data_IF_058145472032
#
_entry.id   IF_058145472032
#
_cell.length_a   1.000
_cell.length_b   1.000
_cell.length_c   1.000
_cell.angle_alpha   90.00
_cell.angle_beta   90.00
_cell.angle_gamma   90.00
#
_symmetry.space_group_name_H-M   'P 1'
#
loop_
_entity.id
_entity.type
_entity.pdbx_description
1 polymer ?
#
# COMPACT_ATOMS: atom_id res chain seq x y z
N UNK A 1 -35.33 -1.33 -4.93
CA UNK A 1 -34.88 -0.08 -4.58
C UNK A 1 -33.23 0.09 -5.53
N UNK A 2 -32.46 -1.09 -5.29
CA UNK A 2 -30.85 -1.05 -6.18
C UNK A 2 -29.90 -0.08 -5.26
N UNK A 3 -30.28 0.34 -3.79
CA UNK A 3 -29.13 0.65 -2.99
C UNK A 3 -28.61 0.60 -2.07
N UNK A 4 -29.27 -1.23 -2.24
CA UNK A 4 -28.21 -2.15 -1.13
C UNK A 4 -27.37 -2.57 -2.13
N UNK A 5 -25.71 -2.72 -1.91
CA UNK A 5 -25.14 -3.29 -2.66
C UNK A 5 -23.60 -4.34 -1.48
N UNK A 6 -23.28 -4.64 -2.19
CA UNK A 6 -21.80 -5.48 -1.11
C UNK A 6 -21.13 -5.04 -1.98
N UNK A 7 -19.67 -4.68 -1.03
CA UNK A 7 -18.47 -3.89 -1.25
C UNK A 7 -17.33 -4.36 -0.60
N UNK A 8 -16.01 -3.86 -0.52
CA UNK A 8 -15.02 -4.18 0.39
C UNK A 8 -15.18 -2.56 1.26
N UNK A 9 -14.35 -3.00 2.48
CA UNK A 9 -13.89 -2.39 3.42
C UNK A 9 -13.10 -2.72 3.78
N UNK A 10 -11.63 -1.74 3.83
CA UNK A 10 -10.37 -2.12 4.41
C UNK A 10 -10.62 -1.60 5.68
N UNK A 11 -10.58 -2.17 7.10
CA UNK A 11 -10.55 -2.28 8.21
C UNK A 11 -9.49 -2.96 9.02
N UNK A 12 -9.43 -2.09 10.36
CA UNK A 12 -8.28 -2.79 11.50
C UNK A 12 -8.55 -4.05 11.75
N UNK A 13 -7.99 -5.68 11.69
CA UNK A 13 -8.61 -6.53 11.64
C UNK A 13 -7.45 -6.60 12.50
N UNK A 14 -7.98 -8.09 13.36
CA UNK A 14 -7.43 -8.70 14.69
C UNK A 14 -7.71 -10.34 13.90
N UNK A 15 -6.38 -10.94 13.41
CA UNK A 15 -6.58 -12.16 12.80
C UNK A 15 -7.22 -13.47 14.16
N UNK A 16 -6.37 -13.60 15.11
CA UNK A 16 -6.60 -13.88 16.23
C UNK A 16 -8.08 -14.26 16.93
N UNK A 17 -8.62 -12.75 17.09
CA UNK A 17 -10.11 -12.66 17.40
C UNK A 17 -10.76 -12.88 16.14
N UNK A 18 -10.46 -12.56 15.00
CA UNK A 18 -11.29 -13.19 13.93
C UNK A 18 -12.75 -11.65 13.71
N UNK A 19 -12.10 -10.53 13.85
CA UNK A 19 -12.81 -9.51 14.34
C UNK A 19 -12.12 -7.94 14.16
N UNK A 20 -13.43 -7.55 13.57
CA UNK A 20 -13.06 -5.65 13.03
C UNK A 20 -12.81 -5.27 14.06
N UNK A 21 -11.55 -4.01 14.36
CA UNK A 21 -11.83 -3.25 15.56
C UNK A 21 -12.15 -1.75 15.13
N UNK A 22 -12.55 -0.95 15.88
CA UNK A 22 -13.19 0.31 15.78
C UNK A 22 -12.14 1.10 16.52
N UNK A 23 -12.11 2.43 15.75
CA UNK A 23 -10.73 3.58 15.74
C UNK A 23 -10.97 3.46 17.37
N UNK A 24 -11.43 3.57 18.53
CA UNK A 24 -11.26 3.63 19.62
C UNK A 24 -10.52 2.46 20.25
N UNK A 25 -11.21 1.26 19.93
CA UNK A 25 -10.59 0.17 19.88
C UNK A 25 -8.76 -0.05 19.92
N UNK A 26 -8.83 0.59 18.49
CA UNK A 26 -7.54 0.34 17.66
C UNK A 26 -6.75 1.15 18.78
N UNK A 27 -7.16 2.69 18.99
CA UNK A 27 -6.52 3.77 19.61
C UNK A 27 -5.71 3.07 20.97
N UNK A 28 -6.74 2.81 21.46
CA UNK A 28 -5.87 1.93 23.02
C UNK A 28 -4.81 0.63 23.04
N UNK A 29 -4.03 0.10 21.56
CA UNK A 29 -3.12 -0.93 21.49
C UNK A 29 -2.22 -0.18 20.97
N UNK A 30 -2.05 0.89 20.73
CA UNK A 30 -0.61 0.89 19.90
C UNK A 30 0.77 1.16 21.02
N UNK A 31 1.51 0.11 20.21
CA UNK A 31 2.95 0.51 21.00
C UNK A 31 4.13 0.21 19.97
N UNK A 32 5.25 0.96 21.05
CA UNK A 32 6.37 0.85 19.38
C UNK A 32 6.78 -0.90 19.40
N UNK A 33 6.69 -0.38 17.82
CA UNK A 33 7.59 -2.39 17.23
C UNK A 33 8.68 -1.94 16.40
N UNK A 34 9.16 -3.05 16.46
CA UNK A 34 10.07 -2.67 15.39
C UNK A 34 9.98 -4.05 14.13
N UNK A 35 9.71 -3.37 13.05
CA UNK A 35 9.13 -3.94 11.95
C UNK A 35 10.60 -3.97 10.49
N UNK A 36 10.90 -4.74 10.15
CA UNK A 36 11.60 -4.68 9.27
C UNK A 36 10.71 -3.85 7.40
N UNK A 37 11.86 -2.86 7.07
CA UNK A 37 11.56 -2.04 6.28
C UNK A 37 12.30 -2.32 5.03
N UNK A 38 11.61 -2.25 3.74
CA UNK A 38 12.69 -2.69 2.12
C UNK A 38 12.53 -2.15 1.27
N UNK A 39 13.37 -1.70 0.62
CA UNK A 39 13.48 -1.18 -0.54
C UNK A 39 13.75 -1.94 -1.37
N UNK A 40 12.29 -1.82 -2.63
CA UNK A 40 12.25 -2.95 -3.35
C UNK A 40 12.36 -2.21 -4.89
N UNK A 41 12.84 -3.36 -5.54
CA UNK A 41 13.42 -2.67 -7.37
C UNK A 41 11.98 -3.46 -8.12
N UNK A 42 11.67 -2.48 -8.76
CA UNK A 42 9.76 -3.07 -9.94
C UNK A 42 10.50 -2.72 -11.10
N UNK A 43 11.43 -3.24 -11.56
CA UNK A 43 12.00 -3.70 -13.16
C UNK A 43 10.86 -2.80 -14.25
N UNK A 44 10.99 -2.15 -14.75
CA UNK A 44 10.06 -1.27 -16.13
C UNK A 44 10.27 -2.11 -17.12
N UNK A 45 8.61 -2.63 -18.02
CA UNK A 45 8.76 -3.43 -19.05
C UNK A 45 9.81 -2.55 -20.04
N UNK A 46 9.03 -1.52 -20.40
CA UNK A 46 9.83 -0.80 -21.77
C UNK A 46 10.81 0.21 -21.68
N UNK A 47 11.77 -0.10 -20.15
CA UNK A 47 12.79 0.21 -20.10
C UNK A 47 14.31 -0.20 -19.27
N UNK A 48 14.22 -1.20 -19.71
CA UNK A 48 15.56 -2.32 -19.58
C UNK A 48 16.27 -1.91 -18.69
N UNK A 49 16.97 -2.01 -17.44
CA UNK A 49 18.01 -1.81 -16.97
C UNK A 49 17.72 -0.29 -15.77
N UNK A 50 16.00 0.07 -15.86
CA UNK A 50 15.45 0.82 -14.98
C UNK A 50 14.26 0.13 -13.87
N UNK A 51 14.38 0.38 -13.49
CA UNK A 51 13.48 -0.08 -11.96
C UNK A 51 12.65 1.14 -11.28
N UNK A 52 11.33 1.14 -11.05
CA UNK A 52 10.69 2.01 -9.52
C UNK A 52 11.16 1.60 -8.16
N UNK A 53 11.57 2.54 -7.58
CA UNK A 53 12.05 2.29 -6.25
C UNK A 53 11.42 2.30 -5.22
N UNK A 54 10.45 1.34 -4.78
CA UNK A 54 9.57 1.42 -3.90
C UNK A 54 10.01 0.98 -2.66
N UNK A 55 9.23 1.28 -1.15
CA UNK A 55 9.49 1.01 -0.04
C UNK A 55 8.24 1.05 0.80
N UNK A 56 8.55 0.20 1.90
CA UNK A 56 7.12 -0.21 2.82
C UNK A 56 8.16 -0.84 4.01
N UNK A 57 7.00 -0.87 4.60
CA UNK A 57 7.26 -1.28 5.98
C UNK A 57 6.46 -2.89 6.34
N UNK A 58 6.36 -3.55 5.44
CA UNK A 58 4.77 -4.46 5.53
C UNK A 58 5.33 -5.34 4.26
N UNK A 59 6.57 -5.94 4.27
CA UNK A 59 6.84 -6.73 3.41
C UNK A 59 5.96 -7.71 2.42
N UNK A 60 5.39 -8.12 3.96
CA UNK A 60 4.14 -9.28 3.30
C UNK A 60 2.58 -8.78 2.48
N UNK A 61 2.53 -7.49 2.78
CA UNK A 61 1.35 -6.93 1.34
C UNK A 61 2.22 -7.48 0.18
N UNK A 62 3.27 -7.05 -0.35
CA UNK A 62 3.79 -7.67 -1.52
C UNK A 62 3.80 -8.34 -2.58
N UNK A 63 3.19 -9.35 -2.10
CA UNK A 63 2.20 -10.79 -3.10
C UNK A 63 0.98 -10.05 -3.20
N UNK A 64 0.59 -8.97 -2.57
CA UNK A 64 -0.82 -8.40 -3.34
C UNK A 64 -0.73 -7.22 -4.10
N UNK A 65 0.28 -6.86 -4.38
CA UNK A 65 0.74 -5.72 -5.41
C UNK A 65 0.01 -5.65 -6.57
N UNK A 66 -0.46 -4.50 -7.02
CA UNK A 66 -1.01 -4.55 -8.11
C UNK A 66 -0.70 -3.00 -9.07
N UNK A 67 -0.28 -2.25 -8.49
CA UNK A 67 -0.02 -0.68 -8.97
C UNK A 67 1.47 -0.16 -7.86
N UNK A 68 2.11 0.65 -8.53
CA UNK A 68 2.53 1.98 -8.05
C UNK A 68 1.90 3.01 -8.46
N UNK A 69 1.88 3.66 -6.80
CA UNK A 69 1.74 5.36 -6.81
C UNK A 69 2.56 6.50 -6.68
N UNK A 70 2.20 7.20 -7.54
CA UNK A 70 3.33 9.02 -7.90
C UNK A 70 1.98 9.49 -7.58
N UNK A 71 3.13 10.85 -6.88
CA UNK A 71 2.18 12.36 -6.80
C UNK A 71 2.56 13.02 -7.94
N UNK A 72 1.71 13.59 -9.01
CA UNK A 72 1.65 14.30 -10.03
C UNK A 72 2.70 15.11 -10.25
N UNK A 73 3.10 16.39 -9.33
CA UNK A 73 3.47 17.27 -9.20
C UNK A 73 4.38 17.02 -8.47
N UNK A 74 5.21 15.84 -8.03
CA UNK A 74 6.31 15.86 -7.14
C UNK A 74 7.50 15.64 -8.18
N UNK A 75 8.53 16.17 -8.38
CA UNK A 75 9.85 16.17 -8.80
C UNK A 75 10.71 14.59 -9.08
N UNK A 76 10.21 14.44 -10.01
CA UNK A 76 10.91 12.93 -9.77
C UNK A 76 12.57 12.53 -11.06
N UNK A 77 13.33 11.46 -10.10
CA UNK A 77 14.34 11.20 -10.58
C UNK A 77 14.65 10.12 -11.17
N UNK A 78 15.38 10.01 -12.26
CA UNK A 78 16.41 8.81 -12.44
C UNK A 78 17.40 8.92 -12.67
N UNK A 79 17.94 8.03 -11.37
CA UNK A 79 19.13 7.95 -10.81
C UNK A 79 20.48 6.62 -11.02
N UNK A 80 21.47 6.87 -11.92
CA UNK A 80 22.36 6.07 -12.04
C UNK A 80 23.28 5.71 -11.07
N UNK A 81 23.60 4.60 -10.86
CA UNK A 81 24.63 4.21 -10.04
C UNK A 81 24.85 2.46 -10.51
N UNK A 82 26.57 2.63 -10.37
CA UNK A 82 27.48 1.87 -10.30
C UNK A 82 26.88 0.23 -9.34
N UNK A 83 27.12 -1.06 -10.33
CA UNK A 83 26.87 -2.44 -8.97
C UNK A 83 28.43 -2.83 -8.58
N UNK A 84 28.20 -3.32 -7.52
CA UNK A 84 29.79 -3.78 -7.32
C UNK A 84 30.08 -5.00 -7.70
N UNK A 85 29.49 -6.10 -8.61
CA UNK A 85 29.84 -7.19 -9.90
C UNK A 85 29.88 -6.31 -10.99
N UNK A 86 30.65 -5.04 -11.00
CA UNK A 86 30.34 -4.30 -12.47
C UNK A 86 28.63 -4.24 -13.62
N UNK A 87 29.16 -2.99 -14.46
CA UNK A 87 27.43 -2.64 -14.59
C UNK A 87 26.78 -1.23 -13.63
N UNK A 88 25.68 -1.01 -14.95
CA UNK A 88 24.95 0.04 -13.56
C UNK A 88 23.74 -0.24 -13.61
N UNK A 89 22.85 -0.13 -13.31
CA UNK A 89 21.24 0.26 -12.85
C UNK A 89 20.98 1.59 -12.56
N UNK A 90 19.42 1.83 -13.21
CA UNK A 90 19.10 2.84 -13.11
C UNK A 90 17.25 2.73 -12.21
N UNK A 91 17.70 3.77 -11.06
CA UNK A 91 16.37 3.71 -10.08
C UNK A 91 15.38 4.86 -9.96
N UNK A 92 14.30 5.02 -10.64
CA UNK A 92 13.41 5.77 -10.33
C UNK A 92 13.00 6.24 -8.45
N UNK A 93 12.68 7.80 -8.72
CA UNK A 93 12.48 8.14 -6.90
C UNK A 93 12.32 9.29 -6.99
N UNK A 94 11.17 10.00 -6.17
CA UNK A 94 11.01 11.37 -5.79
C UNK A 94 12.22 12.09 -5.21
N UNK A 95 13.00 12.84 -5.96
CA UNK A 95 14.16 13.67 -5.72
C UNK A 95 14.08 14.16 -4.35
N UNK A 96 13.10 15.08 -3.62
CA UNK A 96 13.30 15.41 -2.18
C UNK A 96 13.63 14.54 -1.64
N UNK A 97 13.90 12.94 -2.06
CA UNK A 97 13.98 11.96 -0.94
C UNK A 97 15.19 10.96 -1.21
N UNK A 98 15.95 11.73 -2.36
CA UNK A 98 17.12 11.38 -2.78
C UNK A 98 18.28 11.33 -1.76
N UNK A 99 18.66 12.32 -1.03
CA UNK A 99 20.18 12.51 0.21
C UNK A 99 19.45 11.33 1.36
N UNK A 100 18.22 11.02 1.33
CA UNK A 100 18.00 10.29 2.41
C UNK A 100 17.60 8.39 1.90
N UNK A 101 17.92 8.41 0.69
CA UNK A 101 18.05 7.11 0.43
C UNK A 101 19.70 6.46 0.29
N UNK A 102 20.02 7.49 -0.57
CA UNK A 102 21.40 7.50 -1.17
C UNK A 102 22.33 8.22 -0.44
N UNK A 103 23.70 7.73 -0.22
CA UNK A 103 24.67 8.65 -0.05
C UNK A 103 25.05 9.55 -0.99
N UNK A 104 25.66 11.12 -0.54
CA UNK A 104 25.90 12.22 -1.58
C UNK A 104 27.14 11.25 -2.51
N UNK A 105 27.05 11.12 -3.57
CA UNK A 105 28.21 11.12 -4.83
C UNK A 105 28.00 9.33 -5.18
N UNK A 106 27.39 8.78 -4.30
CA UNK A 106 27.15 6.94 -4.92
C UNK A 106 25.93 7.21 -5.94
N UNK A 107 25.37 8.40 -6.40
CA UNK A 107 24.58 8.03 -7.92
C UNK A 107 24.48 9.43 -8.65
N UNK A 108 23.95 9.24 -9.83
CA UNK A 108 24.07 10.07 -10.61
C UNK A 108 23.01 10.53 -11.33
N UNK A 109 22.28 11.58 -11.15
CA UNK A 109 20.54 12.05 -11.82
C UNK A 109 20.80 11.84 -13.28
N UNK A 110 19.90 11.25 -13.86
CA UNK A 110 20.46 11.21 -15.57
C UNK A 110 19.35 11.80 -15.97
N UNK A 111 18.17 12.04 -15.61
CA UNK A 111 16.84 12.65 -16.17
C UNK A 111 15.75 13.13 -14.93
N UNK A 112 15.21 13.96 -14.61
CA UNK A 112 14.01 14.86 -13.55
C UNK A 112 13.02 14.89 -14.42
N UNK A 113 11.88 14.76 -13.95
CA UNK A 113 10.68 14.99 -14.53
C UNK A 113 9.30 14.93 -13.40
N UNK A 114 8.25 15.83 -13.96
CA UNK A 114 6.65 16.00 -12.52
C UNK A 114 6.21 14.24 -12.70
N UNK A 115 6.16 13.65 -11.84
CA UNK A 115 5.22 12.71 -11.13
C UNK A 115 4.33 12.18 -12.27
N UNK A 116 3.22 12.79 -13.20
CA UNK A 116 2.57 12.75 -14.16
C UNK A 116 3.06 12.24 -15.38
N UNK A 117 4.56 12.19 -15.91
CA UNK A 117 5.19 12.02 -16.66
C UNK A 117 5.56 10.11 -16.38
N UNK A 118 5.88 9.94 -14.80
CA UNK A 118 5.36 8.33 -14.88
C UNK A 118 3.91 7.66 -15.20
N UNK A 119 2.53 8.04 -15.51
CA UNK A 119 1.74 7.63 -15.31
C UNK A 119 1.20 6.35 -16.16
N UNK A 120 0.85 5.60 -15.63
CA UNK A 120 0.74 4.20 -17.28
C UNK A 120 2.17 3.37 -17.16
N UNK A 121 3.10 4.32 -16.84
CA UNK A 121 4.18 2.85 -17.01
C UNK A 121 4.41 1.63 -16.49
N UNK A 122 4.28 0.54 -17.52
CA UNK A 122 4.23 -0.94 -16.86
C UNK A 122 5.54 -1.35 -15.81
N UNK A 123 5.33 -2.12 -14.90
CA UNK A 123 6.82 -3.03 -14.49
C UNK A 123 6.39 -4.21 -14.30
N UNK A 124 7.74 -5.38 -14.06
CA UNK A 124 7.60 -6.83 -13.80
C UNK A 124 6.70 -6.55 -12.68
N UNK A 125 5.75 -7.84 -12.52
CA UNK A 125 5.25 -7.69 -11.18
C UNK A 125 6.05 -8.90 -10.35
N UNK A 126 6.26 -8.67 -8.70
CA UNK A 126 6.91 -8.93 -7.88
C UNK A 126 6.83 -10.09 -7.61
N UNK A 127 5.54 -10.91 -7.47
CA UNK A 127 4.46 -11.95 -7.60
C UNK A 127 3.65 -12.25 -8.53
N UNK A 128 3.07 -13.41 -8.83
CA UNK A 128 2.05 -13.79 -9.55
C UNK A 128 1.38 -14.96 -9.20
N UNK A 129 1.55 -14.73 -7.56
CA UNK A 129 0.48 -16.00 -7.31
C UNK A 129 -1.25 -16.40 -7.30
N UNK A 130 -1.54 -15.29 -7.54
CA UNK A 130 -3.03 -15.03 -7.57
C UNK A 130 -3.52 -14.09 -9.01
N UNK A 131 -4.00 -14.86 -9.80
CA UNK A 131 -4.40 -13.91 -11.04
C UNK A 131 -4.98 -13.02 -11.08
N UNK A 132 -4.77 -12.06 -11.79
CA UNK A 132 -5.18 -10.88 -12.00
C UNK A 132 -6.39 -11.17 -12.97
N UNK A 133 -7.72 -10.22 -12.60
CA UNK A 133 -8.32 -10.40 -13.77
C UNK A 133 -8.87 -9.36 -14.45
N UNK A 134 -8.21 -8.59 -14.20
CA UNK A 134 -8.03 -6.79 -15.13
C UNK A 134 -6.44 -6.31 -15.05
N UNK A 135 -6.20 -5.36 -15.54
CA UNK A 135 -5.36 -4.36 -15.97
C UNK A 135 -4.76 -4.11 -14.34
N UNK A 136 -3.22 -4.36 -14.32
CA UNK A 136 -2.31 -4.71 -13.18
C UNK A 136 -0.82 -4.06 -13.57
N UNK A 137 -0.75 -3.90 -12.63
CA UNK A 137 1.48 -3.80 -12.69
C UNK A 137 1.65 -2.25 -13.10
N UNK A 138 1.04 -1.44 -13.30
CA UNK A 138 1.36 -0.13 -13.54
C UNK A 138 1.12 1.14 -12.83
N UNK A 139 1.42 2.18 -13.27
CA UNK A 139 1.76 3.24 -12.43
C UNK A 139 0.71 4.48 -12.43
N UNK A 140 -0.34 4.75 -11.39
CA UNK A 140 -0.76 5.51 -11.37
C UNK A 140 -0.95 6.24 -10.54
N UNK A 141 -1.41 7.90 -10.57
CA UNK A 141 -1.01 8.94 -9.95
C UNK A 141 -2.23 9.26 -9.05
N UNK A 142 -1.97 9.63 -7.74
CA UNK A 142 -2.26 9.84 -6.45
C UNK A 142 -2.05 11.13 -5.46
N UNK A 143 -2.68 11.95 -5.26
CA UNK A 143 -1.82 13.12 -4.45
C UNK A 143 -2.01 12.77 -2.85
N UNK A 144 -2.07 11.77 -2.42
CA UNK A 144 -1.97 11.07 -1.11
C UNK A 144 -0.71 10.59 -0.97
N UNK A 145 0.43 10.69 -1.60
CA UNK A 145 1.75 10.29 -1.87
C UNK A 145 2.70 11.24 -1.37
N UNK A 146 3.63 11.34 -0.59
CA UNK A 146 4.25 12.23 0.40
C UNK A 146 5.76 12.02 -0.09
N UNK A 147 6.42 13.03 0.36
CA UNK A 147 7.98 13.16 0.39
C UNK A 147 8.53 13.49 1.34
N UNK A 148 7.81 12.70 2.77
CA UNK A 148 8.01 12.39 4.05
C UNK A 148 8.88 11.40 4.00
N UNK A 149 9.32 10.27 3.78
CA UNK A 149 9.38 9.06 3.85
C UNK A 149 9.61 8.10 2.68
N UNK A 150 10.48 7.24 2.99
CA UNK A 150 10.48 6.55 1.77
C UNK A 150 11.26 6.74 0.44
N UNK A 151 10.67 6.35 -0.43
CA UNK A 151 10.85 7.01 -1.89
C UNK A 151 10.41 7.65 -3.20
N UNK A 152 8.86 7.80 -2.46
CA UNK A 152 8.20 9.00 -3.03
C UNK A 152 7.44 8.47 -3.88
N UNK A 153 7.71 7.08 -4.07
CA UNK A 153 6.95 5.54 -4.89
C UNK A 153 5.96 4.76 -3.91
N UNK A 154 4.80 4.67 -3.80
CA UNK A 154 3.86 3.79 -3.14
C UNK A 154 3.59 2.39 -3.67
N UNK A 155 3.92 1.62 -3.37
CA UNK A 155 3.13 0.25 -3.51
C UNK A 155 1.65 -0.06 -3.30
N UNK A 156 1.25 -0.85 -4.32
CA UNK A 156 -0.27 -0.72 -4.03
C UNK A 156 -0.64 -1.93 -3.96
N UNK A 157 -1.41 -2.00 -2.65
CA UNK A 157 -2.03 -3.78 -2.48
C UNK A 157 -3.39 -3.53 -1.60
N UNK A 158 -4.72 -2.99 -2.61
CA UNK A 158 -6.22 -2.76 -2.35
C UNK A 158 -6.70 -3.49 -1.27
N UNK A 159 -6.03 -4.53 -0.88
CA UNK A 159 -6.51 -5.78 -0.12
C UNK A 159 -6.14 -5.50 1.34
N UNK A 160 -5.28 -4.81 0.92
CA UNK A 160 -4.52 -4.22 2.77
C UNK A 160 -3.91 -2.82 2.89
N UNK A 161 -4.98 -2.14 2.22
CA UNK A 161 -4.80 -0.41 2.32
C UNK A 161 -5.81 0.21 2.24
N UNK A 162 -6.22 0.94 3.03
CA UNK A 162 -7.71 1.43 2.78
C UNK A 162 -7.54 2.71 1.48
N UNK A 163 -6.70 4.07 1.84
CA UNK A 163 -6.13 4.20 0.57
C UNK A 163 -5.77 3.43 -0.83
N UNK A 164 -5.00 2.36 -0.82
CA UNK A 164 -4.98 1.77 -1.50
C UNK A 164 -6.26 0.81 -2.34
N UNK A 165 -7.51 0.65 -1.46
CA UNK A 165 -8.43 0.27 -1.92
C UNK A 165 -9.45 1.74 -2.72
N UNK A 166 -9.06 2.33 -1.71
CA UNK A 166 -10.21 3.79 -2.56
C UNK A 166 -9.71 4.22 -3.84
N UNK A 167 -8.38 4.02 -4.01
CA UNK A 167 -7.47 4.15 -5.30
C UNK A 167 -7.80 2.95 -6.43
N UNK A 168 -7.81 2.07 -6.16
CA UNK A 168 -8.60 0.47 -6.36
C UNK A 168 -9.79 0.29 -7.04
N UNK A 169 -10.28 1.40 -6.26
CA UNK A 169 -11.89 1.44 -6.89
C UNK A 169 -12.14 2.73 -7.99
N UNK A 170 -11.19 3.47 -7.43
CA UNK A 170 -10.87 4.74 -8.93
C UNK A 170 -10.67 4.61 -10.26
N UNK A 171 -9.54 3.44 -10.35
CA UNK A 171 -8.45 2.87 -11.22
C UNK A 171 -8.79 1.61 -11.52
N UNK A 172 -9.85 1.04 -11.27
CA UNK A 172 -10.48 -0.37 -11.43
C UNK A 172 -9.38 -0.84 -10.91
N UNK A 173 -8.47 -1.12 -10.36
CA UNK A 173 -7.56 -2.48 -9.53
C UNK A 173 -7.93 -3.40 -9.55
N UNK A 174 -7.23 -4.40 -9.77
CA UNK A 174 -7.98 -6.04 -8.86
C UNK A 174 -7.28 -5.78 -7.38
N UNK A 175 -8.38 -6.74 -6.56
CA UNK A 175 -8.05 -6.87 -4.92
C UNK A 175 -7.67 -7.95 -4.94
N UNK A 176 -6.52 -8.35 -4.45
CA UNK A 176 -5.73 -9.87 -4.49
C UNK A 176 -5.93 -10.27 -3.15
N UNK A 177 -6.64 -10.76 -3.07
CA UNK A 177 -6.98 -11.90 -1.41
C UNK A 177 -5.61 -12.63 -1.00
N UNK A 178 -4.43 -12.28 -0.67
CA UNK A 178 -3.12 -13.53 -0.83
C UNK A 178 -3.41 -13.67 1.31
N UNK A 179 -4.36 -12.94 1.96
CA UNK A 179 -4.26 -13.43 3.03
C UNK A 179 -5.85 -13.87 3.41
N UNK A 180 -5.72 -14.79 4.13
CA UNK A 180 -6.60 -15.74 5.11
C UNK A 180 -7.25 -14.76 6.15
N UNK A 181 -8.11 -15.25 6.71
CA UNK A 181 -8.83 -14.28 7.68
C UNK A 181 -8.29 -14.68 9.23
N UNK A 182 -7.25 -15.73 9.47
CA UNK A 182 -6.70 -16.06 10.25
C UNK A 182 -5.35 -14.95 10.67
N UNK A 183 -4.72 -14.68 9.46
CA UNK A 183 -3.74 -13.66 9.16
C UNK A 183 -2.90 -14.71 8.57
N UNK A 184 -2.75 -15.97 7.78
CA UNK A 184 -1.79 -16.50 7.28
C UNK A 184 -2.27 -16.56 5.75
N UNK A 185 -0.82 -17.06 4.91
CA UNK A 185 -0.81 -16.78 3.73
C UNK A 185 -2.07 -17.58 2.92
N UNK A 186 -2.70 -17.60 2.17
CA UNK A 186 -3.72 -18.31 1.12
C UNK A 186 -2.81 -19.48 0.79
N UNK A 187 -3.44 -20.73 0.22
CA UNK A 187 -3.12 -21.61 -0.42
C UNK A 187 -2.23 -21.41 -2.09
N UNK A 188 -2.40 -20.46 -2.71
CA UNK A 188 -1.96 -20.08 -3.79
C UNK A 188 -0.56 -19.55 -3.29
N UNK A 189 -0.37 -18.62 -2.39
CA UNK A 189 1.10 -18.22 -1.81
C UNK A 189 1.63 -19.15 -1.58
N UNK A 190 2.48 -20.32 -2.48
CA UNK A 190 2.62 -21.33 -1.83
C UNK A 190 3.98 -21.80 -1.08
N UNK A 191 5.02 -20.59 -1.42
CA UNK A 191 6.17 -20.14 -0.49
C UNK A 191 5.64 -20.55 0.54
N UNK A 192 5.14 -19.90 1.10
CA UNK A 192 4.54 -19.22 2.39
C UNK A 192 3.28 -19.67 2.76
N UNK A 193 2.52 -20.40 2.09
CA UNK A 193 1.26 -21.20 2.53
C UNK A 193 0.92 -21.41 4.04
N UNK A 194 -0.38 -21.25 4.62
CA UNK A 194 -0.08 -21.46 5.97
C UNK A 194 0.70 -20.90 7.04
N UNK A 195 1.74 -19.73 6.84
CA UNK A 195 2.47 -18.92 7.68
C UNK A 195 1.29 -17.44 7.89
N UNK A 196 2.06 -17.39 9.36
CA UNK A 196 1.25 -15.87 9.74
C UNK A 196 2.27 -14.82 8.86
N UNK A 197 1.47 -13.50 8.14
CA UNK A 197 1.96 -12.99 7.61
C UNK A 197 3.06 -12.08 7.86
N UNK A 198 3.44 -11.61 9.12
CA UNK A 198 4.84 -10.99 9.87
C UNK A 198 5.95 -12.05 9.82
N UNK A 199 5.73 -13.10 10.63
CA UNK A 199 6.44 -14.34 10.59
C UNK A 199 6.86 -14.38 9.01
N UNK A 200 6.19 -14.60 7.79
CA UNK A 200 6.50 -14.47 6.45
C UNK A 200 7.96 -13.56 6.00
N UNK A 201 7.98 -12.51 6.47
CA UNK A 201 8.70 -11.25 6.37
C UNK A 201 10.03 -11.63 5.81
N UNK A 202 10.85 -12.23 6.89
CA UNK A 202 12.24 -12.72 6.94
C UNK A 202 12.57 -13.46 5.34
N UNK A 203 11.20 -14.24 4.82
CA UNK A 203 11.37 -15.21 3.63
C UNK A 203 10.92 -14.33 2.37
N UNK A 204 10.21 -13.30 2.61
CA UNK A 204 9.73 -12.60 1.52
C UNK A 204 11.02 -11.94 1.30
N UNK A 205 11.70 -11.30 2.15
CA UNK A 205 13.07 -10.32 1.72
C UNK A 205 14.03 -11.37 1.44
N UNK A 206 14.54 -12.45 2.04
CA UNK A 206 15.50 -13.38 1.01
C UNK A 206 14.64 -13.86 -0.21
N UNK A 207 13.35 -14.14 -0.39
CA UNK A 207 13.27 -14.63 -1.50
C UNK A 207 13.91 -13.27 -2.85
N UNK A 208 13.32 -12.05 -2.37
CA UNK A 208 13.70 -11.07 -3.22
C UNK A 208 15.01 -9.86 -3.11
N UNK A 209 15.77 -10.33 -2.11
CA UNK A 209 17.13 -10.61 -2.22
C UNK A 209 17.80 -11.35 -3.28
N UNK A 210 17.78 -12.69 -3.37
CA UNK A 210 17.77 -13.92 -4.03
C UNK A 210 17.76 -13.69 -5.64
N UNK A 211 16.31 -12.53 -6.02
CA UNK A 211 16.09 -12.66 -7.10
C UNK A 211 16.90 -11.51 -7.62
N UNK A 212 17.61 -10.72 -6.68
CA UNK A 212 18.21 -8.86 -7.13
C UNK A 212 17.17 -7.80 -7.15
N UNK A 213 15.95 -8.31 -6.40
CA UNK A 213 14.91 -7.12 -6.27
C UNK A 213 15.26 -6.27 -5.39
N UNK A 214 15.68 -6.72 -4.37
CA UNK A 214 15.78 -5.83 -2.71
C UNK A 214 17.31 -5.00 -3.06
N UNK A 215 16.94 -3.39 -2.81
CA UNK A 215 17.98 -2.89 -2.83
C UNK A 215 18.70 -3.08 -1.52
N UNK A 216 18.04 -3.08 -0.17
CA UNK A 216 18.33 -2.67 0.90
C UNK A 216 17.29 -2.92 2.15
N UNK A 217 17.34 -4.03 3.01
CA UNK A 217 16.56 -3.69 4.14
C UNK A 217 16.66 -3.05 5.38
N UNK A 218 16.26 -2.23 6.31
CA UNK A 218 16.44 -1.37 7.69
C UNK A 218 15.47 -2.09 8.66
N UNK A 219 15.79 -2.16 9.81
CA UNK A 219 14.81 -2.24 10.95
C UNK A 219 14.59 -0.60 10.71
N UNK A 220 12.91 -0.26 11.17
CA UNK A 220 12.49 0.26 10.78
C UNK A 220 11.34 0.22 12.49
N UNK A 221 11.87 1.16 13.26
CA UNK A 221 10.91 1.54 14.54
C UNK A 221 9.60 2.73 14.58
N UNK A 222 8.47 1.92 14.78
CA UNK A 222 7.49 2.85 14.47
C UNK A 222 6.17 2.26 15.99
N UNK A 223 5.48 2.78 16.19
CA UNK A 223 3.96 3.18 16.71
C UNK A 223 3.35 2.08 15.89
N UNK A 224 3.00 0.83 16.56
CA UNK A 224 1.94 0.13 15.48
C UNK A 224 0.80 -0.40 16.51
N UNK A 225 -0.56 -0.77 15.82
CA UNK A 225 -1.49 -1.28 16.64
C UNK A 225 -2.02 -2.42 17.17
N UNK A 226 -2.02 -2.80 18.03
CA UNK A 226 -2.09 -4.52 18.32
C UNK A 226 -3.49 -4.39 19.53
N UNK A 227 -3.66 -5.71 18.92
CA UNK A 227 -5.31 -5.82 19.52
C UNK A 227 -5.58 -5.74 20.91
N UNK A 228 -6.33 -5.12 21.91
CA UNK A 228 -6.24 -5.03 22.93
C UNK A 228 -6.95 -5.94 23.39
N UNK A 229 -7.57 -6.97 23.25
CA UNK A 229 -7.68 -8.06 23.81
C UNK A 229 -6.72 -8.89 24.04
N UNK A 230 -6.00 -9.44 22.83
CA UNK A 230 -5.07 -10.37 22.81
C UNK A 230 -3.35 -9.94 22.61
N UNK A 231 -3.21 -9.05 22.17
CA UNK A 231 -1.85 -8.43 21.72
C UNK A 231 -1.21 -8.83 20.58
N UNK A 232 -2.37 -9.42 19.75
CA UNK A 232 -1.83 -9.87 18.73
C UNK A 232 -1.83 -8.80 17.17
N UNK A 233 -1.09 -8.05 16.92
CA UNK A 233 -0.70 -7.07 16.05
C UNK A 233 -2.17 -7.24 14.63
N UNK A 234 -2.16 -6.14 14.46
CA UNK A 234 -3.50 -5.91 13.56
C UNK A 234 -3.03 -5.47 12.02
N UNK A 235 -4.00 -6.12 11.52
CA UNK A 235 -3.90 -6.46 9.62
C UNK A 235 -4.88 -5.35 9.18
N UNK A 236 -4.48 -4.40 8.70
CA UNK A 236 -5.68 -3.74 7.63
C UNK A 236 -5.87 -4.73 6.48
N UNK A 237 -7.24 -4.85 6.56
CA UNK A 237 -7.89 -6.07 5.77
C UNK A 237 -9.14 -5.34 5.21
N UNK A 238 -9.32 -6.45 4.01
CA UNK A 238 -10.45 -5.83 3.34
C UNK A 238 -11.76 -6.57 3.77
N UNK A 239 -12.82 -6.35 4.20
CA UNK A 239 -13.85 -7.32 4.78
C UNK A 239 -14.76 -7.14 3.43
N UNK A 240 -15.75 -7.97 2.93
CA UNK A 240 -16.92 -7.85 2.19
C UNK A 240 -17.67 -7.38 3.64
N UNK A 241 -18.59 -6.28 2.62
CA UNK A 241 -19.56 -5.55 3.69
C UNK A 241 -20.70 -5.30 2.99
N UNK A 242 -21.93 -4.84 3.51
CA UNK A 242 -23.35 -4.35 2.97
C UNK A 242 -23.14 -2.76 2.85
N UNK A 243 -23.21 -2.07 2.05
CA UNK A 243 -23.33 -0.69 1.64
C UNK A 243 -24.61 -0.19 1.37
N UNK A 244 -25.28 0.57 1.76
CA UNK A 244 -26.34 1.35 1.19
C UNK A 244 -25.95 2.95 0.37
N UNK A 245 -26.19 3.24 -0.70
CA UNK A 245 -25.87 3.94 -1.49
C UNK A 245 -26.75 5.39 -1.25
N UNK A 246 -26.62 5.89 0.03
CA UNK A 246 -26.96 6.94 0.70
C UNK A 246 -25.65 8.45 -0.14
N UNK A 247 -25.09 8.19 -0.47
CA UNK A 247 -24.37 9.66 -1.02
C UNK A 247 -25.26 10.04 -2.43
N UNK A 248 -26.36 8.83 -3.01
CA UNK A 248 -27.24 9.28 -4.31
C UNK A 248 -28.38 10.25 -3.31
N UNK A 249 -28.59 10.68 -2.33
CA UNK A 249 -29.56 11.26 -1.82
C UNK A 249 -28.76 12.35 -1.10
N UNK A 250 -27.72 12.23 -0.86
CA UNK A 250 -27.08 13.72 0.05
C UNK A 250 -27.79 14.49 0.13
N UNK A 251 -28.18 15.64 -0.84
CA UNK A 251 -28.86 16.99 -1.21
C UNK A 251 -30.06 16.83 -0.76
N UNK A 252 -30.59 15.49 -0.74
CA UNK A 252 -32.19 15.79 -0.18
C UNK A 252 -32.00 15.34 1.49
N UNK A 253 -31.24 14.64 1.49
CA UNK A 253 -30.70 13.92 3.36
C UNK A 253 -30.43 15.59 4.03
N UNK A 254 -29.65 16.20 3.39
CA UNK A 254 -29.26 17.92 3.89
C UNK A 254 -31.00 18.96 4.32
N UNK A 255 -31.41 18.94 3.11
CA UNK A 255 -32.54 19.30 2.74
C UNK A 255 -33.77 19.17 3.25
N UNK A 256 -33.70 18.07 4.05
CA UNK A 256 -34.85 17.07 4.76
C UNK A 256 -34.43 17.69 6.13
N UNK A 257 -33.17 17.30 6.74
CA UNK A 257 -32.16 17.98 8.22
C UNK A 257 -32.70 19.16 8.28
N UNK A 258 -33.06 20.10 7.04
CA UNK A 258 -32.68 21.52 7.79
C UNK A 258 -34.33 21.75 8.03
N UNK A 259 -35.44 20.81 7.51
CA UNK A 259 -36.77 20.75 8.04
C UNK A 259 -36.57 20.18 9.72
N UNK A 260 -35.88 19.54 9.97
CA UNK A 260 -35.95 18.69 10.88
C UNK A 260 -36.23 20.15 12.42
N UNK A 261 -37.19 19.96 12.86
CA UNK A 261 -37.03 20.75 14.44
C UNK A 261 -36.26 19.93 15.55
N UNK A 262 -34.43 20.44 15.75
CA UNK A 262 -33.77 19.80 16.61
C UNK A 262 -33.69 20.70 18.22
N UNK A 263 -33.97 19.47 18.92
CA UNK A 263 -34.07 20.00 20.22
C UNK A 263 -32.72 19.31 21.19
N UNK A 264 -31.67 20.14 21.51
CA UNK A 264 -31.52 21.13 21.91
C UNK A 264 -31.51 22.36 20.43
N UNK A 265 -31.64 23.07 20.38
CA UNK A 265 -30.90 23.12 18.66
C UNK A 265 -29.77 23.62 18.72
N UNK A 266 -28.88 23.82 19.14
CA UNK A 266 -27.69 23.42 18.71
C UNK A 266 -26.59 22.22 18.56
N UNK A 267 -27.48 21.38 18.57
CA UNK A 267 -27.32 19.61 17.93
C UNK A 267 -27.82 19.81 16.53
N UNK A 268 -28.62 20.84 16.17
CA UNK A 268 -28.91 20.77 14.18
C UNK A 268 -27.45 21.08 13.40
N UNK A 269 -26.41 21.33 13.76
CA UNK A 269 -25.09 21.66 13.09
C UNK A 269 -23.69 20.91 13.51
N UNK A 270 -24.00 20.26 15.06
CA UNK A 270 -22.99 19.10 15.17
C UNK A 270 -22.63 18.23 14.53
#
# INVERSE_FOLDING_TARGET
KGLLYQGFKVVPYCPRCGTPLSDHEVAQGYQDTADPSVFVRLPLVDEPGTSLLVWTTTPWTLPGNVAVAAHPDVDYVTVERELPEGGSERLVMAEPLLDKVFEKDTVKVVAKYKGKALKGKKYQPLFTFVPVDRAAYYLILEDFVTTEDGTGLVHMAPAFGAEDMQAGLEHDLPVLMTVAEDGTFINAVRPWAGQFVKDADPYIIEDLNTRGLLLRSEKYIHSYPFCWRCDTPLLYYARPTWYIRTSQFKDRLVTLNNEINWYPGHIKNG
#
